data_IF_107426993559
#
_entry.id   IF_107426993559
#
_cell.length_a   1.000
_cell.length_b   1.000
_cell.length_c   1.000
_cell.angle_alpha   90.00
_cell.angle_beta   90.00
_cell.angle_gamma   90.00
#
_symmetry.space_group_name_H-M   'P 1'
#
loop_
_entity.id
_entity.type
_entity.pdbx_description
1 polymer ?
#
# COMPACT_ATOMS: atom_id res chain seq x y z
N UNK A 1 -4.31 26.48 -7.45
CA UNK A 1 -3.06 27.02 -8.65
C UNK A 1 -3.73 28.23 -9.04
N UNK A 2 -3.49 29.89 -8.89
CA UNK A 2 -3.58 30.57 -9.68
C UNK A 2 -3.04 30.81 -10.92
N UNK A 3 -3.91 30.21 -11.74
CA UNK A 3 -3.21 29.87 -13.72
C UNK A 3 -2.24 31.29 -13.77
N UNK A 4 -2.79 31.95 -13.42
CA UNK A 4 -2.22 33.54 -14.43
C UNK A 4 -1.34 33.95 -13.62
N UNK A 5 -1.28 33.28 -11.96
CA UNK A 5 0.39 33.70 -11.61
C UNK A 5 1.48 33.11 -11.36
N UNK A 6 1.45 31.96 -12.50
CA UNK A 6 2.63 30.95 -12.50
C UNK A 6 2.96 31.43 -13.98
N UNK A 7 3.89 31.46 -14.33
CA UNK A 7 4.79 31.74 -15.57
C UNK A 7 4.57 30.33 -16.30
N UNK A 8 4.05 30.58 -17.66
CA UNK A 8 4.00 30.11 -19.11
C UNK A 8 4.77 28.44 -19.45
N UNK A 9 5.90 29.21 -18.84
CA UNK A 9 7.10 27.99 -18.86
C UNK A 9 6.97 27.05 -18.24
N UNK A 10 6.93 27.27 -16.72
CA UNK A 10 6.80 26.42 -15.23
C UNK A 10 5.62 25.33 -15.77
N UNK A 11 3.98 26.35 -16.58
CA UNK A 11 3.27 25.44 -16.22
C UNK A 11 3.18 24.80 -17.77
N UNK A 12 3.96 24.74 -18.31
CA UNK A 12 4.22 23.85 -19.88
C UNK A 12 5.12 22.43 -18.89
N UNK A 13 5.96 23.00 -17.88
CA UNK A 13 6.41 21.68 -17.72
C UNK A 13 5.37 20.98 -16.92
N UNK A 14 4.52 22.07 -15.77
CA UNK A 14 3.83 20.87 -14.89
C UNK A 14 2.55 20.09 -15.93
N UNK A 15 1.99 20.22 -16.84
CA UNK A 15 0.98 19.60 -17.65
C UNK A 15 1.61 18.58 -18.20
N UNK A 16 2.85 18.28 -18.54
CA UNK A 16 3.66 17.04 -18.53
C UNK A 16 3.53 15.90 -17.63
N UNK A 17 3.51 16.31 -16.28
CA UNK A 17 3.24 15.83 -15.16
C UNK A 17 1.94 15.69 -14.45
N UNK A 18 0.98 16.45 -14.98
CA UNK A 18 -0.47 16.01 -14.73
C UNK A 18 -0.98 15.12 -15.50
N UNK A 19 -0.60 14.52 -15.89
CA UNK A 19 -0.95 13.03 -16.73
C UNK A 19 -0.03 11.96 -16.60
N UNK A 20 0.95 11.96 -15.79
CA UNK A 20 1.92 11.43 -16.05
C UNK A 20 2.10 10.98 -14.49
N UNK A 21 2.73 9.71 -13.86
CA UNK A 21 2.64 9.19 -12.78
C UNK A 21 1.91 9.15 -11.48
N UNK A 22 0.43 9.41 -11.59
CA UNK A 22 -0.56 9.13 -11.29
C UNK A 22 -0.50 7.70 -10.84
N UNK A 23 -0.08 6.89 -10.69
CA UNK A 23 -0.14 5.58 -10.18
C UNK A 23 0.73 6.01 -9.10
N UNK A 24 2.32 6.81 -9.27
CA UNK A 24 3.04 7.04 -8.28
C UNK A 24 2.79 8.08 -6.65
N UNK A 25 2.38 9.46 -7.42
CA UNK A 25 1.95 10.18 -6.29
C UNK A 25 0.10 11.07 -6.88
N UNK A 26 0.14 11.81 -5.81
CA UNK A 26 -1.12 12.43 -5.61
C UNK A 26 -0.63 14.07 -5.53
N UNK A 27 -1.24 14.67 -6.62
CA UNK A 27 -1.14 16.60 -6.83
C UNK A 27 -1.72 17.00 -5.88
N UNK A 28 -1.28 17.79 -5.11
CA UNK A 28 -1.80 19.13 -3.80
C UNK A 28 -1.32 20.41 -4.01
N UNK A 29 -2.39 21.10 -2.86
CA UNK A 29 -1.77 22.49 -3.18
C UNK A 29 -0.83 22.64 -2.14
N UNK A 30 0.33 23.13 -2.79
CA UNK A 30 1.39 23.61 -1.26
C UNK A 30 2.32 24.08 -2.07
N UNK A 31 2.41 25.78 -1.87
CA UNK A 31 3.26 26.62 -2.35
C UNK A 31 2.69 26.94 -3.92
N UNK A 32 3.28 27.00 -4.94
CA UNK A 32 2.95 26.62 -6.32
C UNK A 32 1.99 24.98 -6.43
N UNK A 33 2.48 24.16 -6.37
CA UNK A 33 2.14 22.74 -6.39
C UNK A 33 3.22 22.14 -5.74
N UNK A 34 2.29 20.74 -5.04
CA UNK A 34 3.18 19.89 -4.80
C UNK A 34 2.92 18.39 -5.15
N UNK A 35 3.44 17.80 -5.62
CA UNK A 35 3.91 16.20 -5.94
C UNK A 35 4.32 14.99 -4.15
N UNK A 36 2.97 14.85 -3.70
CA UNK A 36 2.98 14.10 -2.81
C UNK A 36 3.40 12.26 -2.92
N UNK A 37 4.01 11.33 -2.21
CA UNK A 37 3.79 10.24 -2.72
C UNK A 37 1.78 9.42 -2.42
N UNK A 38 1.69 8.81 -3.30
CA UNK A 38 0.54 8.15 -2.72
C UNK A 38 0.56 7.31 -1.18
N UNK A 39 1.64 6.72 -0.74
CA UNK A 39 1.76 5.68 0.60
C UNK A 39 1.46 6.75 1.62
N UNK A 40 0.43 6.72 2.38
CA UNK A 40 0.13 7.26 3.34
C UNK A 40 1.37 7.31 4.55
N UNK A 41 1.80 6.13 4.83
CA UNK A 41 3.13 6.25 5.35
C UNK A 41 4.30 7.17 5.14
N UNK A 42 4.46 7.32 3.91
CA UNK A 42 5.76 8.20 3.16
C UNK A 42 5.30 9.69 3.49
N UNK A 43 6.18 10.35 3.95
CA UNK A 43 6.33 11.85 3.68
C UNK A 43 6.59 12.41 2.70
N UNK A 44 7.70 11.29 1.38
CA UNK A 44 7.77 12.12 0.17
C UNK A 44 7.02 12.89 -0.52
N UNK A 45 7.97 14.05 -0.95
CA UNK A 45 7.21 15.05 -1.46
C UNK A 45 8.22 15.80 -2.51
N UNK A 46 7.72 16.46 -3.59
CA UNK A 46 8.45 17.15 -4.29
C UNK A 46 7.42 19.32 -4.27
N UNK A 47 8.25 19.46 -3.98
CA UNK A 47 7.00 21.04 -3.73
C UNK A 47 7.91 22.08 -4.35
N UNK A 48 7.21 22.78 -5.64
CA UNK A 48 7.83 23.96 -5.85
C UNK A 48 6.99 24.90 -4.98
N UNK A 49 8.18 25.76 -4.03
CA UNK A 49 7.24 27.41 -3.21
C UNK A 49 7.13 28.34 -4.13
N UNK A 50 8.22 28.84 -4.98
CA UNK A 50 8.13 30.11 -5.62
C UNK A 50 8.83 29.79 -6.79
N UNK A 51 8.67 30.68 -7.60
CA UNK A 51 9.57 31.30 -8.95
C UNK A 51 10.29 32.19 -8.26
N UNK A 52 10.71 32.67 -9.30
CA UNK A 52 11.76 34.11 -9.68
C UNK A 52 12.02 34.17 -11.28
N UNK A 53 11.14 34.74 -11.93
CA UNK A 53 11.90 35.64 -12.86
C UNK A 53 12.27 37.01 -13.34
N UNK A 54 13.86 36.99 -13.16
CA UNK A 54 14.26 38.22 -13.03
C UNK A 54 15.41 38.14 -15.18
N UNK A 55 14.90 39.19 -15.83
CA UNK A 55 15.69 39.01 -16.93
C UNK A 55 15.22 37.84 -17.50
N UNK A 56 16.63 37.39 -18.37
CA UNK A 56 16.25 35.39 -18.92
C UNK A 56 16.92 34.43 -17.97
N UNK A 57 16.97 35.20 -16.59
CA UNK A 57 17.24 34.04 -15.53
C UNK A 57 15.25 33.76 -15.10
N UNK A 58 15.26 32.44 -15.04
CA UNK A 58 13.78 31.73 -14.66
C UNK A 58 14.24 30.57 -13.67
N UNK A 59 13.95 31.26 -12.19
CA UNK A 59 14.57 30.25 -11.32
C UNK A 59 13.52 29.74 -10.43
N UNK A 60 13.38 28.59 -9.74
CA UNK A 60 12.58 27.88 -9.17
C UNK A 60 13.04 27.54 -7.61
N UNK A 61 11.95 27.95 -6.94
CA UNK A 61 12.13 26.99 -5.42
C UNK A 61 11.88 25.74 -5.10
N UNK A 62 12.68 25.07 -4.95
CA UNK A 62 11.67 23.52 -4.64
C UNK A 62 12.32 22.98 -3.27
N UNK A 63 11.21 21.87 -2.74
CA UNK A 63 11.80 21.47 -1.45
C UNK A 63 11.52 19.79 -1.85
N UNK A 64 12.48 19.09 -2.13
CA UNK A 64 12.68 17.91 -2.40
C UNK A 64 13.01 16.63 -1.28
N UNK A 65 11.90 15.89 -1.04
CA UNK A 65 12.29 14.71 -0.07
C UNK A 65 11.66 13.34 -1.16
N UNK A 66 12.85 12.29 -1.03
CA UNK A 66 13.81 12.21 -1.14
C UNK A 66 14.83 13.24 -1.59
N UNK A 67 15.85 13.73 -0.91
CA UNK A 67 16.87 14.80 -1.97
C UNK A 67 18.12 13.80 -2.72
N UNK A 68 17.74 12.40 -2.38
CA UNK A 68 18.97 11.57 -3.16
C UNK A 68 18.54 10.41 -3.08
N UNK A 69 18.93 9.34 -4.05
CA UNK A 69 18.76 8.00 -3.46
C UNK A 69 19.41 7.28 -2.05
N UNK A 70 20.43 8.02 -1.58
CA UNK A 70 21.14 7.88 -0.65
C UNK A 70 20.90 8.75 0.60
N UNK A 71 20.16 9.99 0.50
CA UNK A 71 19.69 10.98 1.65
C UNK A 71 18.51 11.20 1.64
N UNK A 72 17.46 10.48 2.19
CA UNK A 72 16.07 10.59 2.59
C UNK A 72 15.72 11.70 3.14
N UNK A 73 16.63 12.68 3.84
CA UNK A 73 16.62 14.03 4.07
C UNK A 73 15.82 14.88 2.84
N UNK A 74 14.58 15.99 3.89
CA UNK A 74 14.39 16.86 3.28
C UNK A 74 15.60 18.02 2.35
N UNK A 75 15.23 18.62 1.34
CA UNK A 75 16.35 19.64 0.75
C UNK A 75 16.03 20.72 0.15
N UNK A 76 16.07 21.89 -0.01
CA UNK A 76 15.78 22.86 -0.31
C UNK A 76 16.73 23.42 -1.52
N UNK A 77 16.11 23.48 -2.78
CA UNK A 77 16.99 23.75 -4.33
C UNK A 77 16.70 25.17 -5.00
N UNK A 78 17.52 26.13 -4.88
CA UNK A 78 17.17 26.68 -6.37
C UNK A 78 17.70 26.45 -7.50
N UNK A 79 16.72 26.11 -8.00
CA UNK A 79 17.22 25.53 -9.73
C UNK A 79 16.69 26.43 -11.01
N UNK A 80 17.45 26.13 -12.28
CA UNK A 80 16.68 26.84 -13.45
C UNK A 80 15.23 26.26 -13.73
N UNK A 81 14.30 27.00 -13.98
CA UNK A 81 12.73 25.70 -14.32
C UNK A 81 13.71 24.80 -15.84
N UNK A 82 13.95 25.03 -16.12
CA UNK A 82 14.39 24.18 -17.54
C UNK A 82 15.38 22.97 -16.95
N UNK A 83 15.68 22.60 -16.29
CA UNK A 83 16.35 21.44 -14.83
C UNK A 83 15.41 21.10 -14.25
N UNK A 84 14.38 21.68 -13.88
CA UNK A 84 13.10 20.96 -13.01
C UNK A 84 12.39 19.58 -13.50
N UNK A 85 12.45 18.95 -14.84
CA UNK A 85 11.90 18.51 -15.51
C UNK A 85 12.76 16.99 -15.46
N UNK A 86 14.10 17.32 -15.17
CA UNK A 86 14.95 16.54 -14.60
C UNK A 86 14.85 16.37 -13.29
N UNK A 87 14.90 16.58 -12.60
CA UNK A 87 14.82 16.64 -10.99
C UNK A 87 13.66 15.68 -10.58
N UNK A 88 12.32 16.07 -11.53
CA UNK A 88 11.03 15.60 -11.29
C UNK A 88 10.74 14.17 -11.51
N UNK A 89 11.65 13.85 -12.73
CA UNK A 89 11.77 12.37 -13.34
C UNK A 89 12.80 11.49 -12.47
N UNK A 90 13.89 12.44 -11.62
CA UNK A 90 14.49 11.55 -11.16
C UNK A 90 13.92 10.92 -9.69
N UNK A 91 13.26 12.12 -9.12
CA UNK A 91 12.53 11.79 -8.18
C UNK A 91 11.64 10.65 -8.37
N UNK A 92 10.65 10.79 -9.55
CA UNK A 92 9.83 9.80 -9.57
C UNK A 92 10.43 8.31 -9.75
N UNK A 93 11.78 8.00 -10.28
CA UNK A 93 12.25 7.09 -10.48
C UNK A 93 12.22 6.38 -8.95
N UNK A 94 12.89 7.71 -7.96
CA UNK A 94 13.44 7.02 -6.74
C UNK A 94 12.11 6.23 -5.86
N UNK A 95 10.63 7.19 -5.62
CA UNK A 95 9.51 6.93 -5.25
C UNK A 95 9.30 5.40 -6.07
N UNK A 96 9.60 5.49 -7.32
CA UNK A 96 8.62 4.06 -8.24
C UNK A 96 10.15 2.95 -7.54
N UNK A 97 11.30 3.27 -7.03
CA UNK A 97 12.15 2.21 -6.77
C UNK A 97 11.97 1.72 -5.46
N UNK A 98 11.90 2.70 -4.14
CA UNK A 98 11.32 2.69 -2.80
C UNK A 98 9.99 1.46 -2.70
N UNK A 99 9.22 2.24 -3.58
CA UNK A 99 7.59 0.94 -3.50
C UNK A 99 7.92 -0.06 -4.24
N UNK A 100 8.99 -0.74 -4.88
CA UNK A 100 9.73 -2.32 -5.67
C UNK A 100 10.55 -2.94 -4.71
N UNK A 101 10.96 -1.94 -3.62
CA UNK A 101 12.06 -2.29 -2.64
C UNK A 101 11.56 -3.32 -1.33
N UNK A 102 11.44 -4.35 -1.44
CA UNK A 102 10.72 -4.73 0.27
C UNK A 102 12.17 -3.98 1.40
N UNK A 103 11.60 -3.67 2.42
CA UNK A 103 12.26 -3.44 3.42
C UNK A 103 12.54 -4.55 4.57
N UNK A 104 13.71 -4.82 4.91
CA UNK A 104 14.10 -6.36 6.02
C UNK A 104 12.85 -6.43 6.54
N UNK A 105 11.80 -5.75 7.27
CA UNK A 105 10.37 -5.33 7.82
C UNK A 105 9.71 -6.37 6.91
N UNK A 106 9.75 -6.13 5.78
CA UNK A 106 8.91 -6.72 4.54
C UNK A 106 9.09 -8.16 4.01
N UNK A 107 10.64 -8.60 4.81
CA UNK A 107 10.89 -10.32 4.16
C UNK A 107 10.64 -11.24 5.25
N UNK A 108 9.26 -11.46 5.24
CA UNK A 108 8.63 -12.74 5.99
C UNK A 108 9.34 -13.88 5.92
N UNK A 109 9.00 -14.30 7.25
CA UNK A 109 9.78 -15.72 7.08
C UNK A 109 9.97 -16.43 6.46
N UNK A 110 10.53 -17.65 5.64
CA UNK A 110 10.75 -18.59 4.61
C UNK A 110 9.24 -19.60 4.87
N UNK A 111 9.40 -19.85 6.33
CA UNK A 111 8.21 -20.70 6.86
C UNK A 111 6.87 -20.25 6.92
N UNK A 112 6.74 -18.92 6.72
CA UNK A 112 5.52 -17.80 6.70
C UNK A 112 5.50 -17.91 5.08
N UNK A 113 6.02 -17.72 3.97
CA UNK A 113 5.43 -17.71 2.84
C UNK A 113 5.18 -18.91 2.12
N UNK A 114 6.18 -20.35 2.61
CA UNK A 114 5.69 -21.41 2.51
C UNK A 114 4.54 -21.93 2.71
N UNK A 115 3.41 -21.56 3.82
CA UNK A 115 2.32 -22.07 4.54
C UNK A 115 1.86 -21.05 3.90
N UNK A 116 1.76 -19.25 3.60
CA UNK A 116 1.21 -19.04 2.90
C UNK A 116 0.96 -19.21 1.37
N UNK A 117 1.71 -20.12 0.25
CA UNK A 117 1.66 -20.42 -0.66
C UNK A 117 0.87 -21.28 -0.50
N UNK A 118 0.50 -22.65 0.07
CA UNK A 118 -0.30 -23.75 0.52
C UNK A 118 -1.59 -22.86 0.54
N UNK A 119 -1.97 -21.80 1.34
CA UNK A 119 -3.17 -21.36 1.51
C UNK A 119 -3.49 -20.67 0.32
N UNK A 120 -2.70 -19.75 -1.03
CA UNK A 120 -2.63 -18.83 -1.74
C UNK A 120 -3.34 -19.70 -3.07
N UNK A 121 -2.74 -21.39 -2.96
CA UNK A 121 -2.96 -22.19 -3.89
C UNK A 121 -4.31 -22.68 -3.81
N UNK A 122 -4.81 -22.85 -2.31
CA UNK A 122 -6.12 -23.39 -1.97
C UNK A 122 -7.40 -22.00 -2.38
N UNK A 123 -6.45 -20.89 -2.55
CA UNK A 123 -7.76 -19.77 -2.80
C UNK A 123 -7.20 -19.70 -4.48
N UNK A 124 -7.55 -20.93 -5.45
CA UNK A 124 -7.55 -20.99 -6.44
C UNK A 124 -8.07 -18.96 -7.47
N UNK A 125 -7.30 -18.61 -7.67
CA UNK A 125 -7.57 -17.50 -8.41
C UNK A 125 -6.92 -17.54 -9.92
N UNK A 126 -8.28 -18.54 -10.47
CA UNK A 126 -8.08 -18.47 -11.56
C UNK A 126 -8.99 -17.35 -12.29
N UNK A 127 -8.82 -15.81 -12.31
CA UNK A 127 -8.88 -15.00 -12.68
C UNK A 127 -8.00 -14.47 -13.70
N UNK A 128 -7.87 -14.36 -14.70
CA UNK A 128 -7.30 -13.73 -15.46
C UNK A 128 -6.87 -11.97 -15.42
N UNK A 129 -7.57 -11.67 -14.75
CA UNK A 129 -8.03 -9.91 -13.82
C UNK A 129 -7.10 -9.69 -13.12
N UNK A 130 -7.08 -10.79 -11.98
CA UNK A 130 -6.43 -10.98 -10.39
C UNK A 130 -5.72 -9.78 -10.09
N UNK A 131 -4.19 -9.71 -11.11
CA UNK A 131 -3.62 -8.52 -11.74
C UNK A 131 -4.10 -7.08 -11.58
N UNK A 132 -5.40 -6.78 -11.63
CA UNK A 132 -5.70 -5.56 -12.60
C UNK A 132 -7.05 -4.82 -11.83
N UNK A 133 -7.84 -5.61 -11.42
CA UNK A 133 -8.87 -6.12 -10.66
C UNK A 133 -8.90 -6.21 -9.10
N UNK A 134 -10.02 -4.94 -8.46
CA UNK A 134 -10.42 -5.11 -6.76
C UNK A 134 -11.28 -6.32 -7.18
N UNK A 135 -11.37 -7.27 -5.81
CA UNK A 135 -12.93 -8.17 -6.01
C UNK A 135 -13.84 -7.16 -6.05
N UNK A 136 -15.26 -7.92 -6.39
CA UNK A 136 -16.37 -7.51 -6.64
C UNK A 136 -16.91 -7.14 -4.95
N UNK A 137 -17.61 -6.35 -4.61
CA UNK A 137 -17.93 -5.85 -3.65
C UNK A 137 -18.88 -7.03 -2.71
N UNK A 138 -19.77 -8.32 -3.40
CA UNK A 138 -19.89 -9.49 -2.79
C UNK A 138 -18.96 -9.91 -2.22
N UNK A 139 -17.65 -10.43 -2.88
CA UNK A 139 -16.75 -10.65 -1.95
C UNK A 139 -15.83 -10.23 -1.18
N UNK A 140 -15.80 -8.90 -1.51
CA UNK A 140 -15.73 -7.59 -0.27
C UNK A 140 -16.21 -8.06 1.20
N UNK A 141 -17.75 -8.38 0.67
CA UNK A 141 -17.98 -8.47 2.34
C UNK A 141 -18.23 -10.12 2.55
N UNK A 142 -17.56 -11.07 1.75
CA UNK A 142 -17.16 -12.34 2.21
C UNK A 142 -15.81 -12.18 3.51
N UNK A 143 -14.94 -11.70 2.77
CA UNK A 143 -13.29 -11.52 2.93
C UNK A 143 -14.06 -10.58 4.58
N UNK A 144 -14.28 -9.44 4.43
CA UNK A 144 -15.03 -8.55 5.92
C UNK A 144 -15.60 -9.42 7.12
N UNK A 145 -16.14 -10.22 6.36
CA UNK A 145 -17.03 -11.25 7.46
C UNK A 145 -16.13 -12.36 8.20
N UNK A 146 -15.26 -12.72 6.90
CA UNK A 146 -14.06 -13.79 7.75
C UNK A 146 -13.03 -13.07 8.71
N UNK A 147 -12.65 -11.93 8.22
CA UNK A 147 -11.86 -11.02 8.78
C UNK A 147 -12.20 -10.49 10.62
N UNK A 148 -13.44 -9.87 9.96
CA UNK A 148 -14.30 -9.23 11.48
C UNK A 148 -14.22 -10.57 12.58
N UNK A 149 -14.99 -11.73 12.22
CA UNK A 149 -15.13 -12.98 12.68
C UNK A 149 -13.53 -13.26 13.44
N UNK A 150 -13.10 -13.48 12.49
CA UNK A 150 -11.28 -13.78 13.26
C UNK A 150 -10.95 -12.93 14.16
N UNK A 151 -10.74 -11.87 14.04
CA UNK A 151 -11.02 -10.69 14.99
C UNK A 151 -11.62 -10.42 16.07
N UNK A 152 -12.94 -10.65 15.81
CA UNK A 152 -13.87 -10.42 17.11
C UNK A 152 -13.32 -11.65 17.83
N UNK A 153 -13.32 -13.51 17.46
CA UNK A 153 -12.74 -14.76 17.89
C UNK A 153 -11.40 -13.83 19.22
N UNK A 154 -10.13 -13.61 18.24
CA UNK A 154 -9.04 -13.13 19.03
C UNK A 154 -9.43 -11.93 20.10
N UNK A 155 -10.40 -11.39 20.21
CA UNK A 155 -10.71 -10.28 20.86
C UNK A 155 -11.31 -10.63 22.15
N UNK A 156 -12.66 -11.90 22.06
CA UNK A 156 -12.70 -12.45 23.15
C UNK A 156 -12.24 -13.38 23.59
N UNK A 157 -11.45 -14.33 23.33
CA UNK A 157 -10.64 -15.37 23.41
C UNK A 157 -8.38 -14.73 23.80
N UNK A 158 -8.67 -13.31 23.86
CA UNK A 158 -7.14 -12.77 23.72
C UNK A 158 -6.44 -13.17 24.63
N UNK A 159 -6.57 -13.35 26.48
CA UNK A 159 -5.75 -14.06 27.07
C UNK A 159 -5.31 -15.61 27.11
N UNK A 160 -6.18 -16.20 26.54
CA UNK A 160 -5.63 -17.91 25.96
C UNK A 160 -4.80 -17.84 24.95
N UNK A 161 -5.08 -16.81 23.71
CA UNK A 161 -4.01 -17.02 22.46
C UNK A 161 -2.80 -16.83 23.07
N UNK A 162 -2.92 -15.49 23.81
CA UNK A 162 -1.51 -15.29 24.34
C UNK A 162 -0.82 -15.68 25.36
N UNK A 163 -1.39 -16.74 26.13
CA UNK A 163 -1.10 -17.94 26.89
C UNK A 163 -0.21 -19.02 25.65
N UNK A 164 -0.51 -18.87 25.05
CA UNK A 164 -0.37 -19.78 23.55
C UNK A 164 0.76 -19.43 22.96
N UNK A 165 0.79 -18.55 22.31
CA UNK A 165 1.81 -18.01 20.96
C UNK A 165 2.60 -16.77 22.29
N UNK A 166 2.24 -15.64 21.90
CA UNK A 166 2.61 -14.37 22.66
C UNK A 166 2.26 -13.39 22.30
N UNK A 167 2.07 -12.28 23.51
CA UNK A 167 1.24 -10.72 22.99
C UNK A 167 1.49 -10.26 22.27
N UNK A 168 3.18 -10.48 21.32
CA UNK A 168 3.14 -9.91 20.12
C UNK A 168 2.43 -10.19 18.64
N UNK A 169 2.45 -11.93 18.50
CA UNK A 169 2.00 -12.37 17.62
C UNK A 169 0.33 -12.20 17.64
N UNK A 170 -0.45 -12.08 18.47
CA UNK A 170 -1.27 -11.74 18.24
C UNK A 170 -1.91 -10.61 18.19
N UNK A 171 -1.05 -9.44 18.74
CA UNK A 171 -1.01 -7.89 18.06
C UNK A 171 -0.53 -7.90 16.85
N UNK A 172 0.37 -8.50 16.04
CA UNK A 172 0.74 -8.56 14.41
C UNK A 172 -0.69 -9.15 13.53
N UNK A 173 -0.92 -10.00 14.45
CA UNK A 173 -2.25 -10.90 13.79
C UNK A 173 -3.46 -9.68 13.41
N UNK A 174 -4.11 -9.35 14.89
CA UNK A 174 -4.73 -7.56 14.77
C UNK A 174 -4.31 -6.82 13.86
N UNK A 175 -2.92 -6.51 13.71
CA UNK A 175 -2.67 -5.44 13.09
C UNK A 175 -2.17 -5.64 10.99
N UNK A 176 -2.72 -7.51 10.86
CA UNK A 176 -2.28 -7.61 9.47
C UNK A 176 -4.27 -7.63 9.22
N UNK A 177 -5.04 -8.16 10.17
CA UNK A 177 -6.38 -8.04 9.91
C UNK A 177 -6.99 -6.44 9.35
N UNK A 178 -6.23 -5.74 10.62
CA UNK A 178 -6.66 -4.07 10.22
C UNK A 178 -6.34 -3.97 8.73
N UNK A 179 -4.76 -3.70 8.21
CA UNK A 179 -4.06 -3.45 6.82
C UNK A 179 -5.46 -4.26 6.05
N UNK A 180 -5.41 -5.10 5.65
CA UNK A 180 -6.20 -5.86 5.09
C UNK A 180 -7.44 -5.21 4.94
N UNK A 181 -8.41 -4.98 6.15
CA UNK A 181 -9.46 -4.26 5.66
C UNK A 181 -9.30 -2.90 5.43
N UNK A 182 -8.37 -2.18 5.57
CA UNK A 182 -8.09 -0.93 5.48
C UNK A 182 -7.89 -0.60 3.71
N UNK A 183 -7.26 -1.78 3.07
CA UNK A 183 -6.75 -1.43 1.99
C UNK A 183 -7.84 -2.62 0.89
N UNK A 184 -8.81 -3.37 1.13
CA UNK A 184 -9.71 -4.38 0.44
C UNK A 184 -10.39 -3.81 -1.03
N UNK A 185 -10.94 -2.69 -0.67
CA UNK A 185 -11.46 -1.61 -2.01
C UNK A 185 -10.42 -0.78 -2.35
N UNK A 186 -8.91 -0.93 -2.49
CA UNK A 186 -8.13 -0.05 -3.39
C UNK A 186 -7.10 -0.87 -3.96
N UNK A 187 -7.57 -1.96 -3.79
CA UNK A 187 -6.25 -3.21 -4.23
C UNK A 187 -6.73 -3.99 -5.23
N UNK A 188 -5.89 -4.58 -5.47
CA UNK A 188 -6.25 -5.88 -6.83
C UNK A 188 -6.42 -7.25 -5.76
N UNK A 189 -7.12 -8.06 -6.74
CA UNK A 189 -7.48 -9.52 -5.71
C UNK A 189 -6.10 -10.23 -5.65
N UNK A 190 -5.07 -10.13 -6.36
CA UNK A 190 -3.94 -10.86 -6.20
C UNK A 190 -3.43 -10.55 -5.14
N UNK A 191 -2.94 -9.12 -4.53
CA UNK A 191 -2.82 -8.08 -3.51
C UNK A 191 -3.23 -8.68 -1.96
N UNK A 192 -4.57 -8.51 -2.16
CA UNK A 192 -5.67 -9.08 -1.09
C UNK A 192 -5.47 -10.03 -0.69
N UNK A 193 -5.70 -11.61 -2.11
CA UNK A 193 -5.18 -12.37 -1.65
C UNK A 193 -3.82 -13.01 -1.11
N UNK A 194 -2.65 -12.53 -1.11
CA UNK A 194 -1.39 -12.74 -0.81
C UNK A 194 -1.69 -12.11 0.61
N UNK A 195 -2.20 -11.12 0.92
CA UNK A 195 -2.21 -10.76 2.28
C UNK A 195 -3.19 -11.78 2.97
N UNK A 196 -4.09 -11.69 3.04
CA UNK A 196 -4.54 -13.53 3.31
C UNK A 196 -4.13 -14.37 3.46
N UNK A 197 -3.47 -14.92 2.53
CA UNK A 197 -2.92 -15.99 2.93
C UNK A 197 -1.73 -15.55 3.85
N UNK A 198 -0.66 -14.68 3.33
CA UNK A 198 0.13 -14.51 4.66
C UNK A 198 -0.23 -14.42 5.92
N UNK A 199 -1.57 -13.94 6.00
CA UNK A 199 -2.15 -13.84 7.61
C UNK A 199 -2.35 -15.53 8.30
N UNK A 200 -2.80 -16.30 7.14
CA UNK A 200 -2.66 -17.69 7.22
C UNK A 200 -1.32 -18.30 7.88
N UNK A 201 -0.19 -18.06 6.87
CA UNK A 201 0.60 -18.78 7.32
C UNK A 201 1.21 -18.16 8.36
N UNK A 202 1.13 -17.01 8.86
CA UNK A 202 1.34 -16.41 9.77
C UNK A 202 0.78 -17.23 11.22
N UNK A 203 -0.34 -17.12 10.99
CA UNK A 203 -1.26 -18.07 12.41
C UNK A 203 -0.57 -19.20 12.26
N UNK A 204 -0.44 -20.13 10.97
CA UNK A 204 -0.36 -21.49 11.05
C UNK A 204 1.38 -21.61 12.02
N UNK A 205 2.18 -20.98 11.72
CA UNK A 205 3.30 -21.10 12.42
C UNK A 205 3.45 -20.39 13.55
N UNK A 206 3.07 -19.22 13.89
CA UNK A 206 2.98 -18.35 15.38
C UNK A 206 1.75 -18.57 16.35
N UNK A 207 0.77 -19.01 16.01
CA UNK A 207 -0.46 -18.82 16.49
C UNK A 207 -0.82 -19.66 17.44
N UNK A 208 -0.44 -20.89 17.76
CA UNK A 208 -0.31 -21.79 18.94
C UNK A 208 -1.56 -22.57 18.30
N UNK A 209 -1.99 -23.82 18.90
CA UNK A 209 -3.10 -24.88 18.99
C UNK A 209 -4.70 -24.07 18.51
N UNK A 210 -4.81 -23.06 19.45
CA UNK A 210 -6.04 -22.35 19.45
C UNK A 210 -6.34 -21.60 18.35
N UNK A 211 -5.19 -20.68 18.07
CA UNK A 211 -5.60 -19.78 16.95
C UNK A 211 -5.63 -20.36 15.86
N UNK A 212 -5.14 -21.73 15.49
CA UNK A 212 -5.06 -22.03 14.07
C UNK A 212 -6.67 -22.97 14.19
N UNK A 213 -6.90 -23.69 15.27
CA UNK A 213 -8.42 -24.02 15.00
C UNK A 213 -9.82 -22.65 14.97
N UNK A 214 -9.18 -21.70 15.54
CA UNK A 214 -10.11 -20.58 15.13
C UNK A 214 -10.22 -20.17 13.80
N UNK A 215 -9.26 -20.19 13.19
CA UNK A 215 -9.03 -19.94 12.16
C UNK A 215 -10.03 -21.21 10.92
N UNK A 216 -9.92 -22.11 11.18
CA UNK A 216 -10.89 -23.32 10.82
C UNK A 216 -11.74 -22.99 11.08
N UNK A 217 -12.66 -22.67 12.63
CA UNK A 217 -13.93 -22.70 12.81
C UNK A 217 -14.34 -21.90 11.62
N UNK A 218 -13.70 -20.65 11.97
CA UNK A 218 -14.11 -19.01 11.48
C UNK A 218 -14.13 -19.38 9.60
N UNK A 219 -13.32 -19.79 9.27
CA UNK A 219 -13.93 -20.40 7.44
C UNK A 219 -14.97 -21.30 7.29
N UNK A 220 -14.91 -22.18 8.40
CA UNK A 220 -16.10 -23.20 7.89
C UNK A 220 -17.21 -22.85 8.29
N UNK A 221 -17.86 -21.51 8.88
CA UNK A 221 -18.54 -20.40 9.14
C UNK A 221 -18.85 -19.34 8.16
N UNK A 222 -17.80 -19.16 7.63
CA UNK A 222 -18.22 -17.92 6.49
C UNK A 222 -18.35 -18.68 5.22
N UNK A 223 -17.80 -19.90 5.49
CA UNK A 223 -18.16 -21.13 3.91
C UNK A 223 -19.27 -21.61 4.22
N UNK A 224 -19.99 -21.91 5.47
CA UNK A 224 -21.52 -22.29 5.97
C UNK A 224 -22.43 -21.17 5.25
N UNK A 225 -22.08 -19.32 5.78
CA UNK A 225 -22.82 -18.61 4.76
C UNK A 225 -22.93 -18.25 3.69
N UNK A 226 -21.84 -18.62 2.92
CA UNK A 226 -21.41 -17.79 1.47
C UNK A 226 -21.48 -19.31 0.09
N UNK A 227 -21.71 -20.57 0.64
CA UNK A 227 -21.26 -21.51 -0.59
C UNK A 227 -22.56 -22.65 -0.68
N UNK A 228 -23.48 -21.22 -1.47
CA UNK A 228 -23.79 -22.06 -3.07
C UNK A 228 -23.12 -22.01 -4.29
N UNK A 229 -22.22 -19.99 -4.25
CA UNK A 229 -21.98 -19.88 -5.07
C UNK A 229 -20.67 -19.21 -5.50
N UNK A 230 -19.67 -19.08 -4.15
CA UNK A 230 -18.37 -18.14 -4.10
C UNK A 230 -17.17 -19.36 -4.64
N UNK A 231 -17.34 -21.08 -4.47
CA UNK A 231 -16.41 -21.54 -4.67
C UNK A 231 -17.39 -22.89 -5.22
N UNK A 232 -18.04 -22.53 -6.33
CA UNK A 232 -18.36 -23.61 -7.12
C UNK A 232 -17.12 -23.99 -8.23
N UNK A 233 -16.20 -24.47 -7.86
CA UNK A 233 -15.47 -25.82 -8.80
C UNK A 233 -16.47 -26.27 -9.64
N UNK A 234 -16.81 -26.03 -10.76
CA UNK A 234 -17.20 -26.76 -12.16
C UNK A 234 -15.74 -26.97 -12.90
#
# INVERSE_FOLDING_TARGET
>A
MKKKETSLLLLQVLQEYYNKGKEIYTMQKGGIISFVDKDKKSDFHFIINSENCTGNNHIVNVNIKPSSMVKVFESEYNMHVKDLKKYLDEWISWITLYNQMKHVEDIEDPIVEAFAEEYYDSFEIIDDDADVKPYSIKQIGYIETLLLGLGQEIKQNREEYVNQSSLEVVAEIEYRIEDIMATIYQSTKKTIAKKISRLFGFIAKEGGPLLREAIKTVVNEVIKIGVKEVFKIE
#
